data_IF_862860401001
#
_entry.id   IF_862860401001
#
_cell.length_a   1.000
_cell.length_b   1.000
_cell.length_c   1.000
_cell.angle_alpha   90.00
_cell.angle_beta   90.00
_cell.angle_gamma   90.00
#
_symmetry.space_group_name_H-M   'P 1'
#
loop_
_entity.id
_entity.type
_entity.pdbx_description
1 polymer ?
#
# COMPACT_ATOMS: atom_id res chain seq x y z
N UNK A 1 -2.84 12.84 3.67
CA UNK A 1 -1.67 11.91 4.33
C UNK A 1 -2.21 10.97 5.46
N UNK A 2 -3.09 11.33 6.54
CA UNK A 2 -3.88 10.35 7.44
C UNK A 2 -4.66 9.29 7.15
N UNK A 3 -5.44 9.07 6.23
CA UNK A 3 -5.75 8.56 5.01
C UNK A 3 -4.92 6.76 4.67
N UNK A 4 -4.31 7.37 4.31
CA UNK A 4 -2.89 6.52 4.13
C UNK A 4 -2.22 5.93 4.97
N UNK A 5 -1.58 6.50 6.12
CA UNK A 5 -1.02 5.87 7.05
C UNK A 5 -2.26 4.86 8.07
N UNK A 6 -3.42 5.14 7.80
CA UNK A 6 -4.30 4.50 8.56
C UNK A 6 -5.19 3.52 7.72
N UNK A 7 -5.04 3.37 6.36
CA UNK A 7 -5.04 2.17 5.10
C UNK A 7 -4.15 1.29 5.51
N UNK A 8 -2.84 1.81 5.37
CA UNK A 8 -1.16 1.22 5.12
C UNK A 8 -1.58 0.04 6.54
N UNK A 9 -1.41 0.95 7.59
CA UNK A 9 -1.39 -0.13 8.91
C UNK A 9 -2.71 -0.97 9.32
N UNK A 10 -3.66 -0.32 8.74
CA UNK A 10 -4.86 -1.81 9.04
C UNK A 10 -4.27 -2.58 7.73
N UNK A 11 -3.82 -2.38 6.50
CA UNK A 11 -4.08 -3.85 5.77
C UNK A 11 -2.52 -4.60 6.53
N UNK A 12 -1.93 -3.84 7.12
CA UNK A 12 -0.33 -4.80 7.44
C UNK A 12 -1.31 -5.07 9.19
N UNK A 13 -2.45 -5.01 9.56
CA UNK A 13 -2.83 -5.55 10.81
C UNK A 13 -3.88 -6.84 10.36
N UNK A 14 -4.28 -6.61 9.42
CA UNK A 14 -5.32 -7.44 9.06
C UNK A 14 -4.59 -8.51 8.62
N UNK A 15 -3.51 -8.36 7.63
CA UNK A 15 -2.96 -9.78 6.56
C UNK A 15 -2.20 -10.58 8.19
N UNK A 16 -1.30 -9.43 9.10
CA UNK A 16 -0.66 -10.38 9.92
C UNK A 16 -2.05 -11.50 11.08
N UNK A 17 -3.38 -10.91 10.97
CA UNK A 17 -4.82 -11.35 11.76
C UNK A 17 -4.72 -12.70 11.29
N UNK A 18 -5.17 -12.22 9.76
CA UNK A 18 -5.72 -13.36 8.85
C UNK A 18 -4.48 -14.66 8.69
N UNK A 19 -3.43 -14.14 7.89
CA UNK A 19 -2.28 -15.40 8.41
C UNK A 19 -2.41 -15.71 9.59
N UNK A 20 -1.81 -15.04 11.06
CA UNK A 20 -2.06 -16.00 12.71
C UNK A 20 -3.06 -16.57 12.53
N UNK A 21 -4.33 -16.63 12.08
CA UNK A 21 -5.61 -17.10 12.36
C UNK A 21 -5.29 -18.74 11.59
N UNK A 22 -5.10 -18.28 10.61
CA UNK A 22 -4.98 -19.59 9.28
C UNK A 22 -4.01 -20.06 9.93
N UNK A 23 -2.43 -20.26 10.79
CA UNK A 23 -1.28 -20.77 11.18
C UNK A 23 -0.22 -20.49 10.29
N UNK A 24 0.17 -19.14 9.82
CA UNK A 24 1.55 -18.88 9.14
C UNK A 24 2.01 -17.85 9.35
N UNK A 25 3.49 -17.61 8.86
CA UNK A 25 3.87 -15.76 8.72
C UNK A 25 3.95 -15.54 7.74
N UNK A 26 3.14 -14.36 7.47
CA UNK A 26 3.47 -13.41 6.63
C UNK A 26 4.12 -12.56 6.01
N UNK A 27 4.38 -12.02 7.19
CA UNK A 27 5.63 -10.75 7.11
C UNK A 27 6.31 -10.88 8.79
N UNK A 28 7.26 -10.59 8.99
CA UNK A 28 8.23 -10.14 10.19
C UNK A 28 8.25 -8.99 10.85
N UNK A 29 8.52 -8.66 12.15
CA UNK A 29 8.97 -7.50 12.78
C UNK A 29 9.49 -6.26 11.83
N UNK A 30 10.61 -6.85 11.47
CA UNK A 30 11.43 -6.33 10.31
C UNK A 30 10.74 -5.86 9.18
N UNK A 31 10.17 -6.73 8.42
CA UNK A 31 9.58 -6.17 7.80
C UNK A 31 8.87 -4.97 7.61
N UNK A 32 7.75 -4.96 8.75
CA UNK A 32 7.02 -3.47 9.29
C UNK A 32 7.25 -2.80 9.24
N UNK A 33 8.65 -2.60 10.01
CA UNK A 33 9.62 -1.80 10.70
C UNK A 33 10.46 -0.78 8.90
N UNK A 34 10.47 -1.57 8.13
CA UNK A 34 10.73 -0.93 7.00
C UNK A 34 9.61 -0.29 6.24
N UNK A 35 8.69 -1.06 6.04
CA UNK A 35 7.35 -0.49 5.61
C UNK A 35 7.26 0.82 5.86
N UNK A 36 7.01 0.52 7.34
CA UNK A 36 6.58 2.08 8.24
C UNK A 36 7.53 3.16 7.98
N UNK A 37 8.56 3.09 8.38
CA UNK A 37 9.42 3.91 7.62
C UNK A 37 9.97 4.12 6.47
N UNK A 38 9.90 3.82 5.38
CA UNK A 38 10.58 4.02 4.19
C UNK A 38 9.38 4.37 3.50
N UNK A 39 8.48 3.54 3.38
CA UNK A 39 7.29 2.83 2.33
C UNK A 39 6.27 3.90 2.72
N UNK A 40 6.00 4.16 4.16
CA UNK A 40 5.11 5.35 3.98
C UNK A 40 5.25 6.25 4.29
N UNK A 41 7.07 6.75 5.26
CA UNK A 41 7.13 8.46 5.45
C UNK A 41 7.29 8.76 4.12
N UNK A 42 8.13 8.25 3.22
CA UNK A 42 8.58 9.26 2.35
C UNK A 42 7.18 9.76 1.18
N UNK A 43 6.50 9.07 1.17
CA UNK A 43 5.30 9.10 0.24
C UNK A 43 4.57 10.09 1.04
N UNK A 44 4.33 10.10 2.63
CA UNK A 44 3.19 11.04 3.28
C UNK A 44 4.29 12.16 3.72
N UNK A 45 5.81 12.37 3.58
CA UNK A 45 6.20 13.69 3.79
C UNK A 45 5.89 14.44 2.24
N UNK A 46 5.99 14.09 0.64
CA UNK A 46 6.18 14.35 0.26
C UNK A 46 4.39 14.89 -0.46
N UNK A 47 3.83 14.00 0.14
CA UNK A 47 2.17 14.46 0.14
C UNK A 47 1.69 16.15 1.07
N UNK A 48 2.65 15.51 2.42
CA UNK A 48 2.38 16.85 2.99
C UNK A 48 2.57 18.30 2.15
N UNK A 49 3.93 18.26 1.19
CA UNK A 49 4.16 19.29 0.15
C UNK A 49 2.67 19.19 -1.19
N UNK A 50 1.98 18.83 -1.04
CA UNK A 50 0.63 18.68 -2.21
C UNK A 50 0.50 20.33 -2.06
N UNK A 51 -0.21 20.82 -3.27
CA UNK A 51 -0.84 21.94 -3.10
C UNK A 51 -2.36 21.81 -2.46
N UNK A 52 -2.97 22.82 -2.05
CA UNK A 52 -4.30 22.60 -1.64
C UNK A 52 -5.14 22.77 -2.71
N UNK A 53 -6.27 22.25 -2.74
CA UNK A 53 -7.19 21.82 -3.70
C UNK A 53 -7.63 23.03 -3.88
N UNK A 54 -8.09 23.68 -5.31
CA UNK A 54 -8.54 24.96 -5.49
C UNK A 54 -10.18 25.48 -4.99
N UNK A 55 -10.81 24.30 -4.56
CA UNK A 55 -12.35 24.37 -4.10
C UNK A 55 -11.99 25.00 -2.32
N UNK A 56 -10.78 24.07 -1.58
CA UNK A 56 -10.55 24.11 -0.06
C UNK A 56 -11.19 25.35 0.57
N UNK A 57 -11.30 26.93 -0.31
CA UNK A 57 -12.01 28.03 0.68
C UNK A 57 -13.46 27.97 0.21
N UNK A 58 -14.13 27.07 -0.41
CA UNK A 58 -15.42 27.04 -0.28
C UNK A 58 -16.29 25.89 0.31
N UNK A 59 -15.38 25.09 0.62
CA UNK A 59 -16.28 24.54 1.90
C UNK A 59 -16.31 24.74 2.97
N UNK A 60 -17.24 24.45 3.99
CA UNK A 60 -17.53 24.92 5.05
C UNK A 60 -16.12 24.38 5.81
N UNK A 61 -15.91 24.95 7.00
CA UNK A 61 -15.13 24.44 7.94
C UNK A 61 -15.33 23.18 8.35
N UNK A 62 -14.42 22.47 8.98
CA UNK A 62 -14.87 21.01 9.40
C UNK A 62 -14.97 21.13 10.76
N UNK A 63 -16.00 20.87 11.67
CA UNK A 63 -16.75 20.78 13.54
C UNK A 63 -15.38 20.40 14.32
N UNK A 64 -14.69 21.03 14.80
CA UNK A 64 -13.55 20.74 15.76
C UNK A 64 -14.39 19.51 16.65
N UNK A 65 -15.27 18.67 16.55
CA UNK A 65 -16.08 17.89 17.46
C UNK A 65 -16.41 16.63 16.36
N UNK A 66 -16.13 16.68 15.42
CA UNK A 66 -15.98 15.91 14.09
C UNK A 66 -14.88 14.70 15.07
N UNK A 67 -15.47 13.77 15.22
CA UNK A 67 -14.22 12.56 15.09
C UNK A 67 -13.38 11.99 13.76
N UNK A 68 -12.22 11.91 14.08
CA UNK A 68 -11.68 11.44 12.95
C UNK A 68 -11.70 10.61 11.78
N UNK A 69 -12.98 9.53 12.32
CA UNK A 69 -13.31 8.44 11.00
C UNK A 69 -14.68 9.71 10.69
N UNK A 70 -15.00 9.95 10.53
CA UNK A 70 -16.61 11.28 9.92
C UNK A 70 -16.28 11.48 8.87
N UNK A 71 -17.35 11.99 8.14
CA UNK A 71 -17.44 12.32 6.96
C UNK A 71 -17.29 11.10 5.50
N UNK A 72 -17.19 9.90 6.19
CA UNK A 72 -17.10 8.64 5.19
C UNK A 72 -15.66 7.90 5.46
N UNK A 73 -14.68 8.80 6.37
CA UNK A 73 -13.54 8.29 6.40
C UNK A 73 -13.21 7.04 6.92
N UNK A 74 -13.73 6.49 7.80
CA UNK A 74 -14.04 5.17 8.68
C UNK A 74 -13.65 4.05 7.18
N UNK A 75 -15.43 4.25 6.25
CA UNK A 75 -15.33 3.30 5.22
C UNK A 75 -13.96 3.52 4.39
N UNK A 76 -13.77 4.20 3.88
CA UNK A 76 -12.47 4.49 3.09
C UNK A 76 -11.34 4.10 3.40
N UNK A 77 -11.24 4.29 4.68
CA UNK A 77 -9.61 3.32 5.54
C UNK A 77 -10.15 1.90 5.79
N UNK A 78 -11.16 1.21 6.04
CA UNK A 78 -11.36 -0.12 5.93
C UNK A 78 -11.51 -0.79 4.68
N UNK A 79 -11.82 0.06 3.83
CA UNK A 79 -12.15 -0.51 2.08
C UNK A 79 -11.11 -0.84 1.84
N UNK A 80 -9.61 0.17 1.89
CA UNK A 80 -8.68 0.18 1.39
C UNK A 80 -7.47 -0.76 1.99
N UNK A 81 -7.89 -0.89 3.47
CA UNK A 81 -6.75 -1.55 4.12
C UNK A 81 -7.07 -2.60 3.52
N UNK A 82 -8.72 -3.61 3.34
CA UNK A 82 -9.03 -4.99 3.06
C UNK A 82 -8.69 -5.15 1.48
N UNK A 83 -8.90 -4.08 0.52
CA UNK A 83 -8.53 -4.21 -0.70
C UNK A 83 -6.88 -4.53 -0.64
N UNK A 84 -5.56 -3.21 0.38
CA UNK A 84 -4.27 -3.97 0.15
C UNK A 84 -4.32 -5.07 0.80
N UNK A 85 -4.94 -5.91 2.01
CA UNK A 85 -4.81 -7.28 2.44
C UNK A 85 -4.79 -8.25 1.49
N UNK A 86 -5.80 -8.28 0.79
CA UNK A 86 -6.40 -9.30 -0.70
C UNK A 86 -5.16 -9.21 -1.09
N UNK A 87 -5.08 -8.11 -1.99
CA UNK A 87 -3.87 -8.42 -2.73
C UNK A 87 -2.28 -8.68 -2.43
N UNK A 88 -1.97 -8.80 -1.10
CA UNK A 88 -0.96 -9.16 -0.26
C UNK A 88 -1.12 -10.38 0.52
N UNK A 89 -2.26 -10.72 0.21
CA UNK A 89 -2.32 -12.21 0.66
C UNK A 89 -2.58 -13.12 -1.10
N UNK A 90 -2.88 -12.74 -1.87
CA UNK A 90 -2.78 -13.53 -3.65
C UNK A 90 -1.28 -13.52 -3.88
N UNK A 91 -0.31 -12.27 -3.08
CA UNK A 91 0.74 -12.59 -3.34
C UNK A 91 1.77 -13.50 -2.90
N UNK A 92 1.41 -13.35 -2.02
CA UNK A 92 1.91 -14.89 -0.91
C UNK A 92 1.58 -16.10 -1.03
N UNK A 93 0.34 -16.03 -1.88
CA UNK A 93 -0.09 -17.55 -2.46
C UNK A 93 0.32 -17.76 -3.62
N UNK A 94 0.55 -16.89 -4.30
CA UNK A 94 1.23 -16.84 -5.54
C UNK A 94 2.52 -16.99 -5.52
N UNK A 95 3.54 -16.67 -4.51
CA UNK A 95 4.78 -16.87 -4.23
C UNK A 95 4.93 -18.09 -3.77
N UNK A 96 4.09 -18.71 -2.91
CA UNK A 96 4.18 -20.09 -2.27
C UNK A 96 3.94 -21.26 -3.46
N UNK A 97 3.01 -20.91 -4.18
CA UNK A 97 2.51 -21.76 -5.87
C UNK A 97 3.97 -21.76 -6.63
N UNK A 98 4.70 -20.58 -6.68
CA UNK A 98 5.78 -21.02 -7.51
C UNK A 98 6.96 -21.61 -6.85
N UNK A 99 7.35 -21.32 -5.24
CA UNK A 99 8.23 -22.25 -4.57
C UNK A 99 8.04 -23.45 -4.97
N UNK A 100 6.61 -24.00 -4.13
CA UNK A 100 5.86 -25.47 -3.81
C UNK A 100 5.14 -26.21 -4.78
N UNK A 101 4.63 -25.38 -6.15
CA UNK A 101 3.62 -26.05 -6.61
C UNK A 101 2.41 -26.06 -5.99
N UNK A 102 2.13 -25.55 -4.81
CA UNK A 102 0.71 -25.92 -4.35
C UNK A 102 0.00 -24.70 -3.90
N UNK A 103 -1.43 -24.47 -4.01
CA UNK A 103 -1.87 -23.36 -3.42
C UNK A 103 -2.06 -23.58 -2.03
N UNK A 104 -1.59 -23.55 -1.23
CA UNK A 104 -1.98 -23.50 0.45
C UNK A 104 -1.31 -22.24 1.02
N UNK A 105 -1.90 -22.00 2.53
CA UNK A 105 -1.37 -20.84 3.24
C UNK A 105 -0.48 -21.71 3.98
N UNK A 106 0.68 -22.26 3.94
CA UNK A 106 1.58 -22.36 4.78
C UNK A 106 2.61 -21.56 4.85
N UNK A 107 4.34 -21.68 5.87
CA UNK A 107 4.89 -20.79 5.44
C UNK A 107 5.71 -21.09 4.45
N UNK A 108 6.10 -19.92 3.78
CA UNK A 108 6.58 -19.75 3.07
C UNK A 108 8.18 -18.38 2.35
N UNK A 109 9.24 -18.72 2.28
CA UNK A 109 9.76 -17.40 1.92
C UNK A 109 9.67 -17.12 0.90
N UNK A 110 9.25 -17.08 -0.33
CA UNK A 110 9.33 -16.32 -1.65
C UNK A 110 7.99 -15.73 -1.24
N UNK A 111 6.52 -16.89 -0.91
CA UNK A 111 5.50 -15.98 -0.24
C UNK A 111 5.57 -14.87 0.53
N UNK A 112 6.55 -14.95 1.27
CA UNK A 112 7.00 -13.87 2.35
C UNK A 112 7.49 -12.22 1.75
N UNK A 113 8.65 -12.86 1.07
CA UNK A 113 9.16 -11.79 0.11
C UNK A 113 8.29 -11.44 -1.37
N UNK A 114 7.71 -11.71 -1.60
CA UNK A 114 6.45 -11.26 -2.64
C UNK A 114 5.69 -10.88 -1.83
N UNK A 115 5.14 -11.01 -0.50
CA UNK A 115 4.24 -10.33 -0.16
C UNK A 115 5.11 -8.86 0.72
N UNK A 116 5.86 -8.58 1.40
CA UNK A 116 6.49 -8.00 1.58
C UNK A 116 6.67 -6.85 0.21
N UNK A 117 7.14 -7.09 -0.50
CA UNK A 117 7.63 -6.32 -1.90
C UNK A 117 5.95 -5.87 -2.71
N UNK A 118 4.60 -6.75 -2.54
CA UNK A 118 3.60 -6.40 -3.05
C UNK A 118 2.97 -4.84 -1.87
N UNK A 119 3.36 -5.28 -0.69
CA UNK A 119 2.90 -4.55 0.22
C UNK A 119 3.58 -3.19 -0.09
N UNK A 120 4.66 -3.43 0.09
CA UNK A 120 5.25 -1.81 0.16
C UNK A 120 5.29 -0.96 -0.88
N UNK A 121 5.03 -1.48 -2.61
CA UNK A 121 4.47 -0.86 -3.60
C UNK A 121 3.48 -0.87 -3.55
N UNK A 122 2.40 -1.23 -2.71
CA UNK A 122 1.03 -0.72 -3.08
C UNK A 122 0.60 0.56 -2.25
N UNK A 123 1.35 0.51 -0.84
CA UNK A 123 1.70 1.81 -0.41
C UNK A 123 2.11 2.92 -1.46
N UNK A 124 3.30 2.78 -1.74
CA UNK A 124 4.06 3.80 -2.88
C UNK A 124 2.73 4.21 -4.06
N UNK A 125 2.35 3.35 -4.50
CA UNK A 125 1.26 3.31 -5.92
C UNK A 125 0.17 3.91 -4.65
N UNK A 126 -0.61 3.64 -4.27
CA UNK A 126 -1.62 4.03 -3.34
C UNK A 126 -1.00 5.91 -2.95
N UNK A 127 0.15 6.44 -2.45
CA UNK A 127 0.18 7.52 -2.08
C UNK A 127 -0.46 8.88 -3.41
N UNK A 128 -0.33 7.71 -4.77
CA UNK A 128 -0.80 8.69 -5.39
C UNK A 128 -2.02 8.98 -5.95
N UNK A 129 -3.18 8.15 -5.32
CA UNK A 129 -4.44 7.89 -4.78
C UNK A 129 -5.04 8.70 -4.08
N UNK A 130 -4.40 9.39 -3.25
CA UNK A 130 -4.36 10.18 -1.72
C UNK A 130 -3.78 11.77 -1.96
N UNK A 131 -3.38 11.88 -3.28
CA UNK A 131 -3.20 12.84 -3.87
C UNK A 131 -5.12 14.24 -3.89
N UNK A 132 -5.74 13.37 -4.25
CA UNK A 132 -7.30 13.67 -3.69
C UNK A 132 -7.79 12.54 -3.24
N UNK A 133 -8.79 13.35 -2.35
CA UNK A 133 -9.64 12.18 -1.55
C UNK A 133 -10.64 11.79 -2.30
N UNK A 134 -11.44 12.74 -3.39
CA UNK A 134 -12.52 12.30 -4.39
C UNK A 134 -12.11 12.55 -5.41
N UNK A 135 -11.14 13.72 -6.01
CA UNK A 135 -10.96 13.57 -7.77
C UNK A 135 -10.03 12.83 -7.91
N UNK A 136 -10.25 12.52 -9.37
CA UNK A 136 -9.20 11.76 -10.22
C UNK A 136 -8.14 12.00 -9.98
N UNK A 137 -6.86 10.72 -9.73
CA UNK A 137 -5.52 10.97 -10.49
C UNK A 137 -5.50 11.75 -11.65
N UNK A 138 -5.93 11.39 -12.65
CA UNK A 138 -5.55 10.94 -14.12
C UNK A 138 -6.16 13.29 -14.46
N UNK A 139 -7.16 13.76 -13.58
CA UNK A 139 -7.71 14.77 -13.78
C UNK A 139 -7.20 15.64 -12.84
N UNK A 140 -6.01 15.66 -12.44
CA UNK A 140 -5.10 16.27 -11.48
C UNK A 140 -4.30 17.40 -12.34
N UNK A 141 -4.66 18.55 -12.12
CA UNK A 141 -3.43 19.44 -13.09
C UNK A 141 -2.44 20.02 -11.93
N UNK A 142 -2.08 19.42 -11.46
CA UNK A 142 -0.74 19.61 -10.16
C UNK A 142 0.11 18.64 -10.52
N UNK A 143 1.57 18.58 -10.41
CA UNK A 143 2.22 17.49 -10.17
C UNK A 143 3.10 17.72 -9.12
N UNK A 144 3.28 16.96 -8.32
CA UNK A 144 4.29 17.10 -7.37
C UNK A 144 4.93 16.21 -7.42
N UNK A 145 6.30 16.85 -7.62
CA UNK A 145 7.52 16.44 -8.05
C UNK A 145 8.43 15.55 -6.81
N UNK A 146 8.24 15.69 -5.91
CA UNK A 146 8.48 15.24 -3.96
C UNK A 146 8.38 14.03 -4.38
N UNK A 147 6.35 14.16 -4.34
CA UNK A 147 6.11 12.56 -4.62
C UNK A 147 6.67 11.58 -5.11
N UNK A 148 6.88 11.81 -6.43
CA UNK A 148 7.24 10.71 -7.79
C UNK A 148 9.04 10.81 -7.25
N UNK A 149 9.60 11.75 -6.68
CA UNK A 149 10.91 11.41 -6.16
C UNK A 149 10.86 10.26 -4.74
N UNK A 150 10.16 10.38 -3.97
CA UNK A 150 9.88 9.86 -3.08
C UNK A 150 9.53 8.55 -3.67
N UNK A 151 8.73 8.24 -4.18
CA UNK A 151 8.02 6.95 -4.88
C UNK A 151 9.60 6.31 -5.54
N UNK A 152 9.98 6.97 -6.44
CA UNK A 152 11.53 6.18 -7.28
C UNK A 152 12.27 6.22 -6.22
N UNK A 153 12.66 6.94 -5.27
CA UNK A 153 13.55 6.72 -4.08
C UNK A 153 13.06 5.16 -3.28
N UNK A 154 12.08 5.19 -2.78
CA UNK A 154 11.32 4.22 -2.10
C UNK A 154 11.34 3.10 -2.59
N UNK A 155 10.96 2.76 -4.16
CA UNK A 155 11.08 1.71 -4.95
C UNK A 155 12.70 1.24 -4.47
N UNK A 156 13.62 2.30 -5.07
CA UNK A 156 15.12 1.58 -5.70
C UNK A 156 15.33 1.21 -4.20
N UNK A 157 14.69 1.64 -3.20
CA UNK A 157 15.25 1.10 -1.90
C UNK A 157 14.98 -0.28 -1.29
N UNK A 158 13.25 -0.16 -1.56
CA UNK A 158 12.83 -1.41 -1.53
C UNK A 158 13.38 -2.83 -2.43
N UNK A 159 13.50 -2.49 -3.22
CA UNK A 159 14.32 -3.62 -4.51
C UNK A 159 15.51 -4.21 -3.69
N UNK A 160 16.24 -2.67 -3.27
CA UNK A 160 17.85 -2.92 -3.09
C UNK A 160 17.84 -3.79 -1.67
N UNK A 161 16.71 -3.51 -1.20
CA UNK A 161 16.56 -4.68 0.61
C UNK A 161 16.36 -6.18 0.33
N UNK A 162 15.62 -6.21 -0.63
CA UNK A 162 15.80 -7.75 -1.63
C UNK A 162 16.51 -8.22 -2.29
N UNK A 163 17.21 -7.66 -3.62
CA UNK A 163 18.09 -8.24 -4.41
C UNK A 163 19.47 -8.34 -3.57
N UNK A 164 19.96 -7.27 -2.87
CA UNK A 164 20.77 -7.30 -2.28
C UNK A 164 21.53 -8.70 -1.05
N UNK A 165 22.50 -9.06 -1.49
CA UNK A 165 22.43 -10.46 -0.65
C UNK A 165 22.72 -10.43 1.38
N UNK A 166 23.55 -9.75 1.32
CA UNK A 166 23.50 -9.20 2.54
C UNK A 166 22.58 -8.69 3.07
N UNK A 167 21.89 -7.66 2.62
CA UNK A 167 20.56 -7.19 2.81
C UNK A 167 19.65 -7.97 2.88
N UNK A 168 19.17 -8.48 2.40
CA UNK A 168 18.01 -9.49 2.09
C UNK A 168 18.13 -10.82 3.49
N UNK A 169 19.63 -11.15 3.63
CA UNK A 169 19.83 -11.90 4.52
C UNK A 169 19.20 -11.47 6.12
N UNK A 170 20.11 -10.57 6.48
CA UNK A 170 19.41 -9.71 7.36
C UNK A 170 17.42 -9.69 7.91
N UNK A 171 16.97 -9.22 6.33
CA UNK A 171 15.65 -9.19 6.26
C UNK A 171 15.18 -10.51 6.65
N UNK A 172 15.84 -11.52 6.24
CA UNK A 172 15.48 -13.29 6.05
C UNK A 172 14.43 -13.48 4.72
N UNK A 173 14.55 -12.35 3.58
CA UNK A 173 14.28 -12.57 2.50
C UNK A 173 14.92 -13.83 1.79
N UNK A 174 14.33 -14.06 0.73
CA UNK A 174 14.76 -15.00 0.11
C UNK A 174 14.94 -14.29 -1.55
N UNK A 175 16.06 -14.88 -2.25
CA UNK A 175 15.92 -13.99 -4.04
C UNK A 175 14.48 -14.63 -4.50
N UNK A 176 14.34 -13.74 -5.51
CA UNK A 176 12.66 -13.94 -6.07
C UNK A 176 13.28 -13.48 -7.28
N UNK A 177 12.84 -14.77 -8.02
CA UNK A 177 12.57 -14.55 -10.05
C UNK A 177 12.13 -13.18 -10.05
N UNK A 178 12.98 -12.75 -11.53
CA UNK A 178 11.96 -11.24 -12.24
C UNK A 178 10.83 -11.44 -12.42
N UNK A 179 10.24 -12.85 -13.05
CA UNK A 179 8.95 -13.31 -13.44
C UNK A 179 8.01 -12.91 -11.67
N UNK A 180 8.48 -13.02 -10.22
CA UNK A 180 7.64 -13.39 -9.19
C UNK A 180 7.62 -11.59 -8.93
N UNK A 181 8.82 -10.76 -9.14
CA UNK A 181 8.97 -9.82 -8.74
C UNK A 181 7.97 -8.46 -10.00
N UNK A 182 7.88 -8.98 -11.35
CA UNK A 182 7.19 -8.48 -12.04
C UNK A 182 5.49 -9.00 -12.09
N UNK A 183 4.89 -10.34 -11.11
CA UNK A 183 3.72 -10.40 -11.00
C UNK A 183 3.78 -9.42 -9.51
N UNK A 184 4.41 -9.46 -8.58
CA UNK A 184 4.25 -8.94 -6.93
C UNK A 184 4.06 -7.15 -7.71
N UNK A 185 4.55 -6.68 -8.56
CA UNK A 185 4.80 -5.19 -8.59
C UNK A 185 3.49 -4.93 -9.79
N UNK A 186 2.65 -5.68 -10.19
CA UNK A 186 1.73 -5.86 -11.05
C UNK A 186 0.89 -5.86 -10.11
N UNK A 187 0.99 -7.02 -9.04
CA UNK A 187 -0.54 -6.37 -8.25
C UNK A 187 -0.87 -5.51 -7.41
N UNK A 188 0.78 -5.15 -6.79
CA UNK A 188 0.72 -3.54 -6.81
C UNK A 188 0.40 -2.47 -7.12
N UNK A 189 0.27 -2.50 -8.64
CA UNK A 189 -0.40 -1.39 -9.33
C UNK A 189 -1.83 -1.39 -9.51
N UNK A 190 -2.49 -3.02 -8.97
CA UNK A 190 -4.20 -2.45 -9.77
C UNK A 190 -4.61 -1.78 -8.34
N UNK A 191 -3.94 -1.60 -7.06
CA UNK A 191 -4.71 -0.40 -6.56
C UNK A 191 -4.89 0.59 -7.14
N UNK A 192 -4.23 1.40 -8.04
CA UNK A 192 -4.67 2.39 -8.79
C UNK A 192 -6.10 2.31 -9.14
N UNK A 193 -6.35 1.50 -10.39
CA UNK A 193 -7.54 1.54 -10.88
C UNK A 193 -8.31 1.21 -10.35
N UNK A 194 -8.42 0.04 -9.11
CA UNK A 194 -9.54 -0.30 -7.70
C UNK A 194 -9.98 0.92 -7.26
N UNK A 195 -8.86 1.64 -6.64
CA UNK A 195 -9.16 2.79 -6.06
C UNK A 195 -9.77 3.99 -7.06
N UNK A 196 -9.70 4.32 -7.97
CA UNK A 196 -10.82 5.19 -9.23
C UNK A 196 -11.54 4.56 -9.69
N UNK A 197 -11.81 3.30 -9.73
CA UNK A 197 -13.19 3.07 -9.94
C UNK A 197 -14.22 3.80 -8.39
N UNK A 198 -13.83 2.74 -7.46
CA UNK A 198 -13.93 3.33 -6.00
C UNK A 198 -14.45 5.03 -5.92
N UNK A 199 -13.68 5.96 -6.26
CA UNK A 199 -13.99 7.18 -6.20
C UNK A 199 -14.91 8.23 -7.41
N UNK A 200 -15.14 6.74 -8.21
CA UNK A 200 -16.06 7.07 -9.13
C UNK A 200 -17.40 6.58 -9.30
N UNK A 201 -17.63 5.65 -8.10
CA UNK A 201 -18.85 5.53 -7.56
C UNK A 201 -19.05 5.92 -6.35
N UNK A 202 -18.35 6.61 -6.04
CA UNK A 202 -18.46 7.47 -4.60
C UNK A 202 -19.30 8.70 -5.05
N UNK A 203 -18.46 9.54 -6.29
CA UNK A 203 -19.06 10.74 -6.71
C UNK A 203 -20.01 10.65 -7.28
N UNK A 204 -20.80 9.46 -8.09
CA UNK A 204 -22.09 9.25 -8.33
C UNK A 204 -22.79 9.09 -7.21
N UNK A 205 -22.75 8.91 -6.50
CA UNK A 205 -23.25 8.48 -5.22
C UNK A 205 -23.76 10.11 -4.04
N UNK A 206 -22.90 10.96 -4.92
CA UNK A 206 -22.78 12.02 -3.93
C UNK A 206 -22.48 12.05 -2.61
N UNK A 207 -21.85 11.00 -2.27
CA UNK A 207 -20.92 10.96 -1.18
C UNK A 207 -19.20 11.56 -0.95
#
# INVERSE_FOLDING_TARGET
YTTLFRSSNLAEVLAIFFSTMIGFTILKPVHLLWINLITDCFPALALGLEKSEADIMKKKPRDPKEGIFAGGMGFDVFFQGAVVTVLVMISYLVGHRIESGAWEFVNSADGTTMAFLTLSMVEIFHSLNMRSRRGSIFKLNSHNKFLYGAMVVSLILTTVVIEVPFIAKAFQFTPIDFTEYVIALGLAVLIIPIMEIVKAVQRKLGK
#
